data_IF_108012043703
#
_entry.id   IF_108012043703
#
_cell.length_a   1.000
_cell.length_b   1.000
_cell.length_c   1.000
_cell.angle_alpha   90.00
_cell.angle_beta   90.00
_cell.angle_gamma   90.00
#
_symmetry.space_group_name_H-M   'P 1'
#
loop_
_entity.id
_entity.type
_entity.pdbx_description
1 polymer ?
#
# COMPACT_ATOMS: atom_id res chain seq x y z
N UNK A 1 -46.20 40.29 9.40
CA UNK A 1 -45.09 39.87 8.72
C UNK A 1 -44.57 38.72 9.90
N UNK A 2 -45.46 37.74 9.63
CA UNK A 2 -44.51 36.44 10.59
C UNK A 2 -44.25 35.40 9.87
N UNK A 3 -43.22 35.27 9.44
CA UNK A 3 -42.24 34.45 8.60
C UNK A 3 -42.19 33.45 9.42
N UNK A 4 -43.32 32.14 9.60
CA UNK A 4 -42.98 31.42 10.23
C UNK A 4 -41.93 29.93 10.11
N UNK A 5 -40.69 29.85 10.41
CA UNK A 5 -39.68 29.38 9.61
C UNK A 5 -39.61 28.11 10.20
N UNK A 6 -40.41 26.81 9.93
CA UNK A 6 -40.38 25.57 10.41
C UNK A 6 -38.76 25.20 10.21
N UNK A 7 -38.25 24.96 11.20
CA UNK A 7 -36.84 24.27 10.95
C UNK A 7 -37.00 23.36 11.06
N UNK A 8 -35.87 22.84 9.52
CA UNK A 8 -36.38 21.57 9.05
C UNK A 8 -35.63 20.61 10.19
N UNK A 9 -36.24 19.37 10.64
CA UNK A 9 -36.01 18.43 11.80
C UNK A 9 -35.50 17.16 10.91
N UNK A 10 -34.48 17.89 10.19
CA UNK A 10 -33.88 16.83 8.82
C UNK A 10 -32.66 16.35 9.77
N UNK A 11 -32.82 14.65 9.65
CA UNK A 11 -31.56 14.15 9.83
C UNK A 11 -30.65 14.51 8.63
N UNK A 12 -29.50 15.11 9.02
CA UNK A 12 -28.64 15.71 8.26
C UNK A 12 -27.47 14.27 8.11
N UNK A 13 -27.14 13.17 7.24
CA UNK A 13 -26.04 12.12 7.03
C UNK A 13 -24.81 13.26 7.01
N UNK A 14 -24.98 13.97 5.62
CA UNK A 14 -23.64 15.08 5.77
C UNK A 14 -22.93 15.72 6.83
N UNK A 15 -23.98 16.48 7.72
CA UNK A 15 -23.64 16.77 8.63
C UNK A 15 -23.04 15.57 9.84
N UNK A 16 -23.10 14.69 9.84
CA UNK A 16 -23.04 13.60 10.79
C UNK A 16 -21.57 13.28 10.10
N UNK A 17 -21.67 12.76 8.84
CA UNK A 17 -20.03 12.72 8.19
C UNK A 17 -18.83 13.66 8.53
N UNK A 18 -19.27 14.84 8.42
CA UNK A 18 -18.56 15.77 8.41
C UNK A 18 -17.79 15.83 10.18
N UNK A 19 -18.54 15.65 10.90
CA UNK A 19 -18.00 15.39 12.71
C UNK A 19 -17.80 14.19 13.20
N UNK A 20 -17.65 13.15 12.11
CA UNK A 20 -16.82 12.00 12.89
C UNK A 20 -15.65 11.49 11.80
N UNK A 21 -15.49 13.09 10.43
CA UNK A 21 -14.47 12.75 9.41
C UNK A 21 -13.06 12.76 10.29
N UNK A 22 -12.19 11.82 10.31
CA UNK A 22 -10.79 11.65 10.83
C UNK A 22 -10.80 10.71 11.80
N UNK A 23 -11.70 10.52 12.67
CA UNK A 23 -12.21 9.33 13.94
C UNK A 23 -11.58 8.13 13.87
N UNK A 24 -11.47 7.45 14.65
CA UNK A 24 -11.00 5.68 14.72
C UNK A 24 -12.11 5.10 14.60
N UNK A 25 -12.14 4.28 13.81
CA UNK A 25 -13.56 3.62 12.95
C UNK A 25 -13.88 2.97 14.49
N UNK A 26 -13.93 2.73 15.37
CA UNK A 26 -14.50 2.27 16.61
C UNK A 26 -15.63 3.58 16.93
N UNK A 27 -15.20 4.60 16.95
CA UNK A 27 -15.79 6.18 17.49
C UNK A 27 -17.06 5.94 16.24
N UNK A 28 -16.51 5.99 15.28
CA UNK A 28 -17.47 6.41 14.17
C UNK A 28 -18.56 5.49 13.97
N UNK A 29 -17.87 3.98 14.44
CA UNK A 29 -19.62 3.11 14.39
C UNK A 29 -20.17 3.47 15.69
N UNK A 30 -19.54 3.66 16.58
CA UNK A 30 -20.12 3.71 17.70
C UNK A 30 -21.47 5.05 17.70
N UNK A 31 -20.80 6.46 17.21
CA UNK A 31 -21.36 7.31 16.60
C UNK A 31 -22.75 6.80 15.93
N UNK A 32 -22.81 6.56 14.79
CA UNK A 32 -23.14 5.89 13.99
C UNK A 32 -24.80 5.12 14.15
N UNK A 33 -24.03 4.03 15.56
CA UNK A 33 -25.34 3.49 16.31
C UNK A 33 -25.94 4.00 17.30
N UNK A 34 -25.61 5.66 17.68
CA UNK A 34 -26.04 6.35 18.43
C UNK A 34 -27.14 7.21 17.57
N UNK A 35 -26.69 7.60 16.35
CA UNK A 35 -27.39 8.34 15.57
C UNK A 35 -28.81 7.70 14.82
N UNK A 36 -28.15 6.73 14.58
CA UNK A 36 -29.25 5.78 14.16
C UNK A 36 -30.54 5.41 15.26
N UNK A 37 -30.42 5.25 16.65
CA UNK A 37 -30.95 4.78 17.63
C UNK A 37 -31.44 6.06 18.40
N UNK A 38 -30.93 7.17 18.41
CA UNK A 38 -31.40 8.90 19.04
C UNK A 38 -32.13 9.46 17.95
N UNK A 39 -31.40 9.16 16.75
CA UNK A 39 -31.78 10.54 15.42
C UNK A 39 -32.89 9.83 15.10
N UNK A 40 -32.83 8.93 14.37
CA UNK A 40 -33.58 8.41 13.37
C UNK A 40 -34.86 7.60 13.84
N UNK A 41 -34.75 6.28 14.62
CA UNK A 41 -35.61 5.54 15.22
C UNK A 41 -36.08 6.52 16.71
N UNK A 42 -35.67 7.66 17.14
CA UNK A 42 -35.89 8.33 18.78
C UNK A 42 -36.71 9.31 17.68
N UNK A 43 -36.46 9.83 16.59
CA UNK A 43 -37.44 10.94 16.12
C UNK A 43 -38.57 10.02 14.99
N UNK A 44 -38.78 9.27 14.58
CA UNK A 44 -39.58 8.83 13.88
C UNK A 44 -40.63 7.96 14.84
N UNK A 45 -40.34 7.74 16.03
CA UNK A 45 -40.88 7.10 17.21
C UNK A 45 -41.55 8.08 17.63
N UNK A 46 -41.23 9.43 17.94
CA UNK A 46 -41.88 10.45 18.83
C UNK A 46 -42.58 10.96 17.88
N UNK A 47 -42.60 11.86 16.07
CA UNK A 47 -43.47 11.71 15.43
C UNK A 47 -44.66 10.93 15.25
N UNK A 48 -44.74 9.79 15.19
CA UNK A 48 -45.83 8.68 15.12
C UNK A 48 -46.46 8.37 16.22
N UNK A 49 -45.88 8.33 17.17
CA UNK A 49 -46.15 7.66 18.62
C UNK A 49 -48.12 7.38 18.66
N UNK A 50 -48.80 8.82 18.60
CA UNK A 50 -50.34 8.78 18.54
C UNK A 50 -50.46 7.39 17.55
N UNK A 51 -50.31 7.36 16.39
CA UNK A 51 -50.55 6.65 15.38
C UNK A 51 -50.33 4.88 15.74
N UNK A 52 -49.12 4.87 15.76
CA UNK A 52 -48.54 3.41 16.70
C UNK A 52 -49.74 2.91 17.87
N UNK A 53 -49.99 4.02 19.08
CA UNK A 53 -50.59 3.38 19.74
C UNK A 53 -52.52 3.22 19.43
N UNK A 54 -52.48 3.85 18.64
CA UNK A 54 -53.91 4.01 18.34
C UNK A 54 -54.22 2.79 17.31
N UNK A 55 -53.17 1.93 16.86
CA UNK A 55 -52.97 0.62 15.72
C UNK A 55 -52.04 -0.70 15.89
N UNK A 56 -51.92 -1.33 16.82
CA UNK A 56 -50.99 -2.08 17.73
C UNK A 56 -51.00 -3.20 16.54
N UNK A 57 -51.84 -3.22 15.61
CA UNK A 57 -51.41 -4.66 14.20
C UNK A 57 -50.22 -3.93 13.52
N UNK A 58 -50.36 -2.34 12.98
CA UNK A 58 -49.27 -1.68 12.52
C UNK A 58 -47.89 -1.39 13.35
N UNK A 59 -47.95 -1.28 14.28
CA UNK A 59 -46.80 -1.51 15.23
C UNK A 59 -45.73 -2.85 15.04
N UNK A 60 -46.37 -3.89 14.44
CA UNK A 60 -45.71 -4.83 14.42
C UNK A 60 -44.81 -4.61 12.30
N UNK A 61 -45.88 -3.76 11.78
CA UNK A 61 -45.29 -3.71 10.50
C UNK A 61 -44.19 -2.74 10.42
N UNK A 62 -44.27 -1.46 11.40
CA UNK A 62 -43.10 -0.60 11.96
C UNK A 62 -42.24 -1.30 12.52
N UNK A 63 -41.87 -1.63 13.11
CA UNK A 63 -40.86 -2.59 13.89
C UNK A 63 -40.29 -3.66 12.92
N UNK A 64 -41.14 -4.18 11.96
CA UNK A 64 -40.23 -4.80 10.39
C UNK A 64 -39.75 -3.67 10.04
N UNK A 65 -39.96 -2.45 9.36
CA UNK A 65 -39.33 -1.60 8.69
C UNK A 65 -38.20 -1.18 9.45
N UNK A 66 -38.26 -0.54 11.19
CA UNK A 66 -36.85 -0.28 11.98
C UNK A 66 -35.52 -1.37 11.74
N UNK A 67 -35.92 -2.82 11.66
CA UNK A 67 -35.40 -3.56 11.52
C UNK A 67 -34.81 -3.50 10.04
N UNK A 68 -35.53 -3.25 9.05
CA UNK A 68 -35.10 -2.98 7.82
C UNK A 68 -34.47 -2.30 7.46
N UNK A 69 -34.31 -1.47 8.33
CA UNK A 69 -33.58 0.12 8.17
C UNK A 69 -32.40 -0.30 8.71
N UNK A 70 -31.74 -0.75 10.33
CA UNK A 70 -31.32 -1.16 10.92
C UNK A 70 -30.04 -2.36 9.78
N UNK A 71 -30.70 -3.26 9.16
CA UNK A 71 -29.84 -4.26 8.03
C UNK A 71 -29.25 -3.26 7.25
N UNK A 72 -29.75 -2.49 6.37
CA UNK A 72 -29.35 -1.75 5.50
C UNK A 72 -28.10 -0.72 6.20
N UNK A 73 -28.76 0.05 7.59
CA UNK A 73 -27.41 0.65 8.00
C UNK A 73 -26.26 -0.15 8.24
N UNK A 74 -26.32 -1.15 8.52
CA UNK A 74 -25.04 -2.44 9.12
C UNK A 74 -23.97 -2.25 7.65
N UNK A 75 -25.12 -2.37 6.51
CA UNK A 75 -24.00 -2.65 5.30
C UNK A 75 -23.39 -1.91 4.63
N UNK A 76 -23.96 -0.57 4.61
CA UNK A 76 -23.26 0.81 4.77
C UNK A 76 -22.33 0.77 5.56
N UNK A 77 -22.33 0.62 6.92
CA UNK A 77 -20.96 0.84 7.38
C UNK A 77 -20.40 -0.15 7.12
N UNK A 78 -20.40 -1.46 6.84
CA UNK A 78 -19.34 -2.12 6.48
C UNK A 78 -18.72 -1.89 5.48
N UNK A 79 -19.50 -1.71 4.50
CA UNK A 79 -18.60 -0.59 3.38
C UNK A 79 -18.07 0.47 3.31
N UNK A 80 -18.45 1.01 4.29
CA UNK A 80 -17.50 2.24 4.44
C UNK A 80 -16.42 1.63 5.04
N UNK A 81 -16.37 1.01 5.78
CA UNK A 81 -15.03 0.61 6.58
C UNK A 81 -14.29 -0.38 5.59
N UNK A 82 -14.89 -0.86 4.70
CA UNK A 82 -14.40 -1.94 3.60
C UNK A 82 -13.17 -0.87 2.85
N UNK A 83 -14.25 0.29 2.29
CA UNK A 83 -13.70 1.13 1.23
C UNK A 83 -12.27 2.01 2.03
N UNK A 84 -12.44 2.14 3.46
CA UNK A 84 -10.86 2.54 4.41
C UNK A 84 -9.94 1.38 4.43
N UNK A 85 -10.34 0.22 4.86
CA UNK A 85 -9.22 -0.80 4.88
C UNK A 85 -8.46 -0.82 3.82
N UNK A 86 -9.07 -0.88 2.19
CA UNK A 86 -8.51 -0.48 0.74
C UNK A 86 -7.62 0.69 0.42
N UNK A 87 -7.72 1.92 1.18
CA UNK A 87 -7.04 3.05 0.78
C UNK A 87 -6.07 2.69 1.67
N UNK A 88 -5.53 2.22 3.35
CA UNK A 88 -5.29 1.72 4.36
C UNK A 88 -4.25 0.90 3.52
N UNK A 89 -4.43 -0.11 3.01
CA UNK A 89 -3.72 -1.28 2.36
C UNK A 89 -2.92 -0.75 1.05
N UNK A 90 -3.69 0.14 0.16
CA UNK A 90 -2.78 1.12 -0.77
C UNK A 90 -1.64 1.60 -0.10
N UNK A 91 -1.99 2.29 0.65
CA UNK A 91 -1.01 3.35 1.29
C UNK A 91 0.19 2.08 1.28
N UNK A 92 -0.04 1.26 2.71
CA UNK A 92 0.72 0.47 3.12
C UNK A 92 1.71 -0.60 1.87
N UNK A 93 0.38 -0.86 0.71
CA UNK A 93 1.52 -1.20 -0.55
C UNK A 93 2.80 -0.20 -1.08
N UNK A 94 2.35 1.33 -1.32
CA UNK A 94 3.30 1.87 -1.65
C UNK A 94 4.25 2.31 -1.06
N UNK A 95 4.55 2.75 0.15
CA UNK A 95 5.30 2.46 1.15
C UNK A 95 6.14 1.55 1.14
N UNK A 96 6.06 0.15 0.77
CA UNK A 96 6.38 -1.06 0.91
C UNK A 96 7.49 -1.17 -0.77
N UNK A 97 6.95 -0.52 -2.07
CA UNK A 97 7.13 -0.01 -2.99
C UNK A 97 8.32 0.55 -2.69
N UNK A 98 8.11 2.21 -2.13
CA UNK A 98 9.08 2.87 -2.22
C UNK A 98 10.06 2.48 -1.34
N UNK A 99 9.95 1.92 -0.56
CA UNK A 99 11.05 1.00 0.52
C UNK A 99 12.22 0.21 -0.45
N UNK A 100 11.52 -0.35 -1.27
CA UNK A 100 12.28 -1.51 -2.12
C UNK A 100 13.26 -0.56 -3.67
N UNK A 101 12.52 0.76 -4.02
CA UNK A 101 13.16 1.16 -4.67
C UNK A 101 14.15 2.15 -4.04
N UNK A 102 14.16 2.54 -2.62
CA UNK A 102 15.52 2.85 -2.06
C UNK A 102 16.45 2.26 -1.36
N UNK A 103 16.16 0.68 -1.36
CA UNK A 103 16.97 -0.36 -1.43
C UNK A 103 18.17 -0.53 -1.74
N UNK A 104 19.47 -0.20 -1.49
CA UNK A 104 21.02 -0.28 -2.07
C UNK A 104 21.24 -1.25 -1.64
N UNK A 105 21.42 -2.54 -2.67
CA UNK A 105 22.23 -3.71 -2.16
C UNK A 105 23.46 -3.88 -2.64
N UNK A 106 24.50 -4.58 -2.13
CA UNK A 106 26.23 -4.44 -2.19
C UNK A 106 26.06 -5.53 -1.89
N UNK A 107 27.18 -6.23 -2.38
CA UNK A 107 27.81 -7.16 -2.33
C UNK A 107 29.44 -7.44 -2.05
N UNK A 108 30.15 -7.70 -1.12
CA UNK A 108 31.66 -7.14 -1.13
C UNK A 108 32.07 -8.96 -1.44
N UNK A 109 33.52 -9.34 -2.28
CA UNK A 109 34.08 -10.48 -2.12
C UNK A 109 35.08 -10.14 -1.69
N UNK A 110 35.13 -11.48 -1.02
CA UNK A 110 36.65 -11.80 -0.18
C UNK A 110 37.79 -12.24 -0.91
N UNK A 111 37.63 -13.03 -2.44
CA UNK A 111 38.53 -13.33 -3.84
C UNK A 111 37.51 -13.77 -4.58
N UNK A 112 38.17 -14.50 -5.91
CA UNK A 112 37.49 -14.81 -7.13
C UNK A 112 38.34 -16.35 -7.19
N UNK A 113 37.53 -17.41 -7.14
CA UNK A 113 38.84 -18.33 -7.43
C UNK A 113 37.92 -19.29 -8.63
N UNK A 114 38.65 -19.33 -9.38
CA UNK A 114 38.31 -18.97 -10.77
C UNK A 114 37.37 -18.51 -11.71
N UNK A 115 36.49 -19.11 -12.81
CA UNK A 115 35.55 -18.25 -13.33
C UNK A 115 34.38 -18.48 -12.06
N UNK A 116 33.78 -17.38 -11.77
CA UNK A 116 32.69 -16.63 -11.54
C UNK A 116 31.74 -16.05 -11.62
N UNK A 117 30.30 -16.32 -12.37
CA UNK A 117 29.39 -15.69 -13.01
C UNK A 117 28.65 -15.29 -11.59
N UNK A 118 28.03 -14.30 -11.43
CA UNK A 118 27.04 -13.52 -10.65
C UNK A 118 25.76 -13.33 -11.87
N UNK A 119 24.43 -13.07 -10.72
CA UNK A 119 23.82 -12.94 -11.29
C UNK A 119 22.43 -11.41 -9.85
N UNK A 120 22.45 -10.47 -10.51
CA UNK A 120 21.99 -9.83 -9.85
C UNK A 120 20.14 -9.48 -10.18
N UNK A 121 19.86 -10.18 -9.30
CA UNK A 121 17.57 -9.82 -9.79
C UNK A 121 17.58 -8.42 -9.59
N UNK A 122 17.00 -7.44 -10.30
CA UNK A 122 16.57 -6.33 -10.71
C UNK A 122 15.37 -6.48 -9.93
N UNK A 123 14.67 -6.37 -8.78
CA UNK A 123 13.09 -6.04 -8.49
C UNK A 123 12.79 -4.66 -9.00
N UNK A 124 11.94 -5.07 -10.45
CA UNK A 124 10.98 -3.87 -10.77
C UNK A 124 9.68 -4.07 -10.54
N UNK A 125 9.56 -3.24 -9.81
CA UNK A 125 7.70 -2.82 -9.62
C UNK A 125 7.14 -2.41 -11.04
N UNK A 126 6.60 -3.51 -11.60
CA UNK A 126 5.37 -2.45 -12.88
C UNK A 126 4.05 -2.55 -12.04
N UNK A 127 3.65 -1.15 -12.20
CA UNK A 127 2.22 -0.70 -12.51
C UNK A 127 1.15 -1.87 -13.40
N UNK A 128 0.35 -2.61 -12.71
CA UNK A 128 -0.68 -2.86 -14.10
C UNK A 128 -1.92 -2.05 -13.83
N UNK A 129 -1.72 -1.90 -15.17
CA UNK A 129 -2.86 -0.56 -15.77
C UNK A 129 -4.50 -1.50 -15.78
N UNK A 130 -4.64 -2.57 -15.36
CA UNK A 130 -5.76 -2.96 -15.25
C UNK A 130 -6.31 -3.39 -13.74
N UNK A 131 -6.10 -3.31 -13.35
CA UNK A 131 -6.18 -3.96 -11.92
C UNK A 131 -5.67 -3.49 -10.68
N UNK A 132 -5.14 -2.06 -10.80
CA UNK A 132 -4.48 -1.12 -9.70
C UNK A 132 -3.51 -2.10 -8.55
N UNK A 133 -2.50 -3.16 -9.54
CA UNK A 133 -1.83 -3.43 -8.22
C UNK A 133 -0.65 -3.86 -8.87
N UNK A 134 0.24 -4.13 -8.45
CA UNK A 134 1.88 -3.96 -8.74
C UNK A 134 2.46 -5.48 -9.38
N UNK A 135 2.79 -6.15 -10.45
CA UNK A 135 3.61 -7.01 -10.79
C UNK A 135 5.47 -6.78 -10.69
N UNK A 136 6.07 -7.73 -10.69
CA UNK A 136 7.27 -7.83 -10.88
C UNK A 136 7.90 -8.10 -11.79
N UNK A 137 8.50 -7.64 -12.56
CA UNK A 137 9.38 -7.91 -13.61
C UNK A 137 10.87 -8.75 -13.51
N UNK A 138 11.03 -10.40 -14.20
CA UNK A 138 11.68 -10.65 -14.20
C UNK A 138 13.14 -10.29 -15.01
N UNK A 139 13.84 -9.46 -14.20
CA UNK A 139 15.10 -8.92 -14.83
C UNK A 139 16.24 -8.79 -14.02
N UNK A 140 17.37 -9.55 -14.84
CA UNK A 140 18.62 -10.08 -14.74
C UNK A 140 19.73 -9.16 -15.08
N UNK A 141 20.77 -8.69 -14.33
CA UNK A 141 21.92 -8.09 -14.71
C UNK A 141 23.01 -9.04 -14.25
N UNK A 142 23.81 -9.69 -14.56
CA UNK A 142 24.93 -10.56 -15.08
C UNK A 142 26.26 -9.59 -14.57
N UNK A 143 27.45 -10.61 -14.02
CA UNK A 143 28.61 -10.09 -14.17
C UNK A 143 29.60 -11.71 -13.85
N UNK A 144 30.39 -11.80 -15.02
CA UNK A 144 31.23 -12.71 -15.21
C UNK A 144 32.97 -12.59 -15.02
N UNK A 145 33.62 -12.74 -14.19
CA UNK A 145 34.48 -12.51 -13.49
C UNK A 145 35.43 -13.85 -14.05
N UNK A 146 36.47 -13.37 -14.85
CA UNK A 146 36.96 -14.60 -15.63
C UNK A 146 38.82 -14.38 -15.16
N UNK A 147 39.79 -15.01 -14.44
CA UNK A 147 41.00 -14.53 -13.93
C UNK A 147 41.94 -14.84 -14.89
N UNK A 148 42.60 -13.56 -14.97
CA UNK A 148 43.77 -13.72 -16.48
C UNK A 148 44.80 -14.04 -15.58
N UNK A 149 45.44 -15.23 -16.07
CA UNK A 149 47.12 -16.23 -15.02
C UNK A 149 47.87 -15.16 -14.41
N UNK A 150 47.90 -14.68 -13.04
CA UNK A 150 48.50 -13.75 -12.32
C UNK A 150 48.41 -12.34 -12.77
N UNK A 151 47.81 -12.08 -13.32
CA UNK A 151 47.57 -10.36 -14.20
C UNK A 151 46.08 -9.67 -13.54
N UNK A 152 45.40 -10.60 -13.31
CA UNK A 152 44.54 -10.00 -12.44
C UNK A 152 43.11 -10.20 -13.16
N UNK A 153 41.90 -9.69 -13.66
CA UNK A 153 40.84 -10.61 -14.15
C UNK A 153 40.04 -9.61 -15.02
N UNK A 154 39.86 -10.37 -15.75
CA UNK A 154 38.56 -9.80 -16.86
C UNK A 154 37.09 -9.77 -15.97
N UNK A 155 36.87 -8.55 -16.14
CA UNK A 155 34.92 -8.59 -15.44
C UNK A 155 34.27 -8.11 -16.84
N UNK A 156 33.47 -9.01 -17.16
CA UNK A 156 32.18 -8.75 -18.25
C UNK A 156 30.92 -8.33 -17.26
N UNK A 157 30.20 -7.42 -17.58
CA UNK A 157 28.99 -6.94 -17.24
C UNK A 157 28.02 -7.02 -18.06
N UNK A 158 27.13 -7.86 -18.13
CA UNK A 158 25.81 -7.98 -19.14
C UNK A 158 24.89 -7.55 -18.38
N UNK A 159 24.06 -6.34 -19.03
CA UNK A 159 22.41 -5.56 -18.68
C UNK A 159 21.56 -6.21 -18.90
N UNK A 160 20.24 -6.11 -18.45
CA UNK A 160 19.55 -6.68 -18.54
C UNK A 160 18.93 -6.72 -19.93
N UNK A 161 19.26 -5.34 -20.51
CA UNK A 161 19.04 -4.94 -21.93
C UNK A 161 19.45 -5.71 -23.45
N UNK A 162 21.09 -6.92 -22.85
CA UNK A 162 21.75 -7.30 -23.75
C UNK A 162 22.90 -6.35 -23.96
N UNK A 163 23.29 -5.22 -23.35
CA UNK A 163 24.29 -4.19 -23.38
C UNK A 163 25.29 -5.31 -22.57
N UNK A 164 26.37 -4.83 -23.24
CA UNK A 164 27.60 -6.12 -22.39
C UNK A 164 28.67 -4.59 -22.20
N UNK A 165 29.66 -4.47 -21.12
CA UNK A 165 31.05 -3.78 -20.79
C UNK A 165 32.23 -4.80 -20.43
N UNK A 166 33.08 -5.10 -21.29
CA UNK A 166 34.14 -5.70 -20.53
C UNK A 166 35.62 -4.57 -20.21
N UNK A 167 36.26 -5.22 -18.94
CA UNK A 167 36.99 -4.19 -18.24
C UNK A 167 38.07 -5.30 -18.03
N UNK A 168 39.29 -4.79 -17.64
CA UNK A 168 40.51 -5.95 -17.10
C UNK A 168 41.05 -5.12 -15.73
N UNK A 169 41.07 -5.93 -14.78
CA UNK A 169 41.01 -5.56 -13.34
C UNK A 169 42.22 -6.02 -13.19
N UNK A 170 43.21 -5.33 -12.63
CA UNK A 170 44.33 -5.63 -11.57
C UNK A 170 44.19 -6.92 -10.54
N UNK A 171 45.23 -7.59 -9.96
CA UNK A 171 45.15 -8.08 -8.85
C UNK A 171 44.70 -7.24 -7.49
N UNK A 172 45.86 -6.25 -7.69
CA UNK A 172 45.42 -5.37 -6.37
C UNK A 172 44.15 -4.46 -6.16
N UNK A 173 43.73 -4.13 -7.51
CA UNK A 173 42.08 -3.62 -7.61
C UNK A 173 41.12 -4.61 -7.17
N UNK A 174 41.26 -6.04 -7.87
CA UNK A 174 40.24 -6.85 -7.51
C UNK A 174 39.95 -7.25 -5.75
N UNK A 175 41.03 -7.20 -4.92
CA UNK A 175 40.65 -7.24 -3.52
C UNK A 175 39.84 -6.46 -2.60
N UNK A 176 39.68 -5.25 -3.40
CA UNK A 176 38.88 -3.90 -2.93
C UNK A 176 38.05 -3.56 -4.04
N UNK A 177 36.88 -4.69 -4.71
CA UNK A 177 35.64 -3.91 -5.43
C UNK A 177 34.88 -4.14 -4.46
N UNK A 178 33.65 -3.40 -4.67
CA UNK A 178 32.00 -3.57 -4.36
C UNK A 178 31.51 -3.24 -5.61
N UNK A 179 30.28 -4.37 -5.51
CA UNK A 179 29.29 -5.02 -6.52
C UNK A 179 27.96 -4.20 -6.18
N UNK A 180 27.56 -3.24 -7.21
CA UNK A 180 25.84 -3.05 -7.20
C UNK A 180 25.68 -2.82 -8.36
N UNK A 181 24.62 -2.65 -8.13
CA UNK A 181 23.54 -1.96 -9.42
C UNK A 181 22.96 -0.54 -9.89
N UNK A 182 23.73 -0.14 -11.12
CA UNK A 182 23.73 0.95 -11.78
C UNK A 182 22.47 0.50 -12.71
N UNK A 183 21.10 1.09 -12.88
CA UNK A 183 19.63 1.06 -14.28
C UNK A 183 19.96 -0.20 -14.01
N UNK A 184 20.19 -0.80 -15.07
CA UNK A 184 19.80 -2.34 -15.76
C UNK A 184 21.97 -3.19 -15.44
N UNK A 185 22.85 -2.79 -15.01
CA UNK A 185 24.22 -3.14 -15.66
C UNK A 185 24.59 -3.17 -13.89
N UNK A 186 25.36 -4.15 -14.11
CA UNK A 186 26.36 -4.31 -12.67
C UNK A 186 27.51 -3.73 -12.60
N UNK A 187 27.71 -2.27 -11.65
CA UNK A 187 28.78 -1.67 -11.94
C UNK A 187 29.79 -2.09 -10.28
N UNK A 188 31.72 -1.79 -10.70
CA UNK A 188 31.94 -1.73 -9.71
C UNK A 188 32.72 -0.76 -9.44
N UNK A 189 33.08 -0.32 -7.59
CA UNK A 189 33.84 0.85 -7.49
C UNK A 189 34.75 -0.01 -6.34
N UNK A 190 35.42 1.03 -6.12
CA UNK A 190 36.52 0.85 -5.27
C UNK A 190 36.23 0.89 -3.77
N UNK A 191 36.24 -0.37 -2.90
CA UNK A 191 35.88 -0.25 -1.51
C UNK A 191 36.49 0.06 -0.57
N UNK A 192 36.20 1.15 0.05
CA UNK A 192 36.57 1.78 1.06
C UNK A 192 37.42 0.96 2.04
N UNK A 193 36.92 0.12 2.47
CA UNK A 193 37.70 -1.00 2.80
C UNK A 193 39.23 -1.08 2.42
N UNK A 194 39.28 -0.95 1.19
CA UNK A 194 40.92 -0.97 1.03
C UNK A 194 42.36 0.62 1.43
N UNK A 195 41.14 1.55 2.18
CA UNK A 195 41.79 2.58 2.27
C UNK A 195 42.51 2.59 3.85
N UNK A 196 41.76 1.21 4.02
CA UNK A 196 42.12 0.47 5.58
C UNK A 196 43.33 -0.03 6.30
N UNK A 197 43.25 -1.13 5.30
CA UNK A 197 44.30 -2.40 5.07
C UNK A 197 45.94 -2.12 4.45
#
# INVERSE_FOLDING_TARGET
>A
MTSNTIQPWGICLDAFYASVNGRPAQEVERALNEFFTRGIVGVITRQKRKYLVNYPAREKVFLQLISGLRALFRYVMRQDNLGRSVEDMENQLQEQVDSLEQRDAFVDIGGVAGNTEMEFILAQVIPQPRDEGFDFAHRSAHLDIRPVNGLGAEMVSRDADGGQMAATVTTAELGALRFHVDGSRVVWDPSEAATYA
#
